data_IF_329215715615
#
_entry.id   IF_329215715615
#
_cell.length_a   1.000
_cell.length_b   1.000
_cell.length_c   1.000
_cell.angle_alpha   90.00
_cell.angle_beta   90.00
_cell.angle_gamma   90.00
#
_symmetry.space_group_name_H-M   'P 1'
#
loop_
_entity.id
_entity.type
_entity.pdbx_description
1 polymer ?
#
# COMPACT_ATOMS: atom_id res chain seq x y z
N UNK A 1 -24.52 22.70 24.19
CA UNK A 1 -23.08 23.28 23.76
C UNK A 1 -23.19 21.75 22.72
N UNK A 2 -23.25 20.51 22.73
CA UNK A 2 -22.29 19.78 22.54
C UNK A 2 -23.84 18.91 21.36
N UNK A 3 -25.57 18.94 21.44
CA UNK A 3 -26.00 18.70 20.36
C UNK A 3 -26.34 19.85 19.39
N UNK A 4 -25.99 21.11 19.91
CA UNK A 4 -26.18 22.17 18.21
C UNK A 4 -24.60 21.75 17.95
N UNK A 5 -23.70 21.57 18.43
CA UNK A 5 -22.18 21.42 18.05
C UNK A 5 -22.19 20.81 17.03
N UNK A 6 -23.02 19.68 17.75
CA UNK A 6 -22.67 18.33 16.71
C UNK A 6 -23.59 18.38 15.47
N UNK A 7 -25.39 18.64 15.65
CA UNK A 7 -25.42 19.13 14.25
C UNK A 7 -25.19 19.91 13.56
N UNK A 8 -24.79 20.83 13.84
CA UNK A 8 -23.85 21.79 12.77
C UNK A 8 -22.17 21.45 12.08
N UNK A 9 -21.79 20.69 12.98
CA UNK A 9 -20.76 19.88 12.67
C UNK A 9 -20.93 18.16 12.40
N UNK A 10 -22.36 18.23 12.03
CA UNK A 10 -22.34 16.57 11.26
C UNK A 10 -22.04 16.71 10.06
N UNK A 11 -22.36 16.63 9.07
CA UNK A 11 -21.71 17.14 7.79
C UNK A 11 -20.47 17.43 7.99
N UNK A 12 -19.51 18.10 8.83
CA UNK A 12 -18.13 18.04 8.72
C UNK A 12 -17.93 16.92 9.56
N UNK A 13 -18.49 16.20 10.64
CA UNK A 13 -18.14 15.51 11.13
C UNK A 13 -18.08 13.60 10.62
N UNK A 14 -18.92 14.20 9.67
CA UNK A 14 -19.42 12.86 8.75
C UNK A 14 -17.91 12.49 7.97
N UNK A 15 -17.35 13.65 7.24
CA UNK A 15 -16.16 13.81 6.66
C UNK A 15 -15.10 13.52 7.66
N UNK A 16 -14.93 14.28 8.47
CA UNK A 16 -13.89 14.10 8.93
C UNK A 16 -13.58 12.41 9.33
N UNK A 17 -14.67 11.75 10.22
CA UNK A 17 -14.48 10.35 10.21
C UNK A 17 -14.38 9.56 9.11
N UNK A 18 -14.70 9.97 7.97
CA UNK A 18 -14.52 8.67 7.36
C UNK A 18 -13.40 8.87 6.93
N UNK A 19 -12.47 10.30 6.62
CA UNK A 19 -11.07 10.25 6.55
C UNK A 19 -10.42 9.50 7.66
N UNK A 20 -11.26 9.50 9.11
CA UNK A 20 -10.33 9.14 10.17
C UNK A 20 -10.40 7.68 10.22
N UNK A 21 -11.53 7.32 9.67
CA UNK A 21 -11.72 5.47 9.21
C UNK A 21 -10.74 4.94 8.08
N UNK A 22 -10.45 5.69 7.20
CA UNK A 22 -9.30 5.64 6.34
C UNK A 22 -8.07 5.60 6.58
N UNK A 23 -7.96 6.25 7.01
CA UNK A 23 -6.60 6.39 8.05
C UNK A 23 -6.36 5.28 8.80
N UNK A 24 -7.63 4.88 9.66
CA UNK A 24 -7.14 3.79 10.58
C UNK A 24 -6.92 2.57 10.09
N UNK A 25 -7.39 2.69 8.89
CA UNK A 25 -7.38 1.24 7.60
C UNK A 25 -6.18 0.96 7.04
N UNK A 26 -5.67 2.42 6.72
CA UNK A 26 -4.54 2.25 6.22
C UNK A 26 -3.46 1.91 7.97
N UNK A 27 -3.85 2.49 8.24
CA UNK A 27 -2.57 2.31 9.42
C UNK A 27 -2.55 0.79 10.26
N UNK A 28 -3.74 0.23 9.82
CA UNK A 28 -3.81 -1.09 10.47
C UNK A 28 -3.58 -2.26 9.50
N UNK A 29 -3.35 -1.61 8.19
CA UNK A 29 -2.92 -2.37 7.04
C UNK A 29 -1.38 -2.03 6.99
N UNK A 30 -0.79 -1.50 7.71
CA UNK A 30 0.83 -0.92 7.13
C UNK A 30 1.20 -1.88 8.89
N UNK A 31 0.47 -1.62 9.65
CA UNK A 31 1.04 -2.35 10.94
C UNK A 31 0.90 -4.00 10.83
N UNK A 32 -0.05 -4.55 9.83
CA UNK A 32 -0.19 -5.85 9.87
C UNK A 32 1.16 -6.14 8.89
N UNK A 33 1.16 -5.32 8.17
CA UNK A 33 2.58 -6.01 6.71
C UNK A 33 3.55 -5.83 7.56
N UNK A 34 3.84 -5.29 8.79
CA UNK A 34 4.97 -4.54 9.28
C UNK A 34 5.44 -6.52 10.39
N UNK A 35 4.11 -6.62 10.97
CA UNK A 35 3.97 -7.02 11.90
C UNK A 35 4.26 -8.86 11.19
N UNK A 36 3.49 -8.87 10.01
CA UNK A 36 3.50 -10.14 9.23
C UNK A 36 4.20 -10.10 7.66
N UNK A 37 5.76 -9.97 7.24
CA UNK A 37 5.94 -9.90 6.40
C UNK A 37 4.99 -10.82 5.42
N UNK A 38 4.68 -11.78 5.34
CA UNK A 38 4.12 -12.87 4.91
C UNK A 38 2.91 -12.62 4.15
N UNK A 39 2.01 -12.09 5.22
CA UNK A 39 1.27 -11.44 4.95
C UNK A 39 1.32 -10.46 3.98
N UNK A 40 2.12 -9.55 3.80
CA UNK A 40 2.18 -8.18 3.14
C UNK A 40 2.42 -9.06 1.49
N UNK A 41 3.35 -9.77 1.66
CA UNK A 41 2.56 -10.87 0.45
C UNK A 41 2.26 -11.84 -0.35
N UNK A 42 1.04 -12.28 0.86
CA UNK A 42 0.05 -12.68 0.16
C UNK A 42 -0.88 -11.49 0.05
N UNK A 43 -0.87 -10.61 0.47
CA UNK A 43 -2.02 -9.05 0.12
C UNK A 43 -1.64 -9.02 -1.21
N UNK A 44 -0.15 -8.67 -1.79
CA UNK A 44 0.63 -8.48 -2.93
C UNK A 44 0.14 -9.03 -4.09
N UNK A 45 0.13 -10.79 -3.95
CA UNK A 45 0.15 -11.77 -4.64
C UNK A 45 -2.12 -11.25 -5.11
N UNK A 46 -2.37 -11.77 -3.87
CA UNK A 46 -3.76 -10.94 -4.42
C UNK A 46 -4.20 -9.96 -5.20
N UNK A 47 -3.54 -8.85 -5.02
CA UNK A 47 -3.64 -7.43 -5.57
C UNK A 47 -3.42 -7.66 -6.97
N UNK A 48 -2.12 -8.37 -7.20
CA UNK A 48 -1.61 -8.72 -9.03
C UNK A 48 -2.60 -9.67 -9.48
N UNK A 49 -3.25 -10.70 -9.09
CA UNK A 49 -3.98 -11.64 -9.22
C UNK A 49 -5.71 -10.78 -9.76
N UNK A 50 -5.83 -10.48 -9.41
CA UNK A 50 -7.42 -9.43 -9.25
C UNK A 50 -7.45 -8.08 -9.27
N UNK A 51 -6.35 -7.51 -8.79
CA UNK A 51 -6.55 -5.67 -8.72
C UNK A 51 -6.46 -5.47 -10.01
N UNK A 52 -6.50 -4.04 -9.78
CA UNK A 52 -6.55 -2.89 -11.52
C UNK A 52 -4.81 -2.20 -10.39
N UNK A 53 -4.80 -1.27 -11.78
CA UNK A 53 -3.60 -0.64 -11.42
C UNK A 53 -3.49 0.36 -9.82
N UNK A 54 -4.59 0.84 -9.96
CA UNK A 54 -4.88 1.71 -8.82
C UNK A 54 -4.67 0.82 -7.29
N UNK A 55 -5.25 -0.41 -7.27
CA UNK A 55 -4.58 -1.00 -5.91
C UNK A 55 -3.52 -1.43 -6.20
N UNK A 56 -3.24 -1.54 -6.88
CA UNK A 56 -1.59 -2.34 -7.04
C UNK A 56 -0.67 -1.11 -6.35
N UNK A 57 -0.73 -0.07 -7.09
CA UNK A 57 -0.07 1.26 -6.44
C UNK A 57 -0.63 1.59 -4.57
N UNK A 58 -1.76 1.20 -4.31
CA UNK A 58 -2.00 1.54 -2.72
C UNK A 58 -1.25 0.55 -2.23
N UNK A 59 -0.98 -0.94 -2.56
CA UNK A 59 -0.28 -2.05 -2.01
C UNK A 59 0.70 -1.82 -1.72
N UNK A 60 1.56 -1.30 -3.07
CA UNK A 60 2.96 -1.17 -2.83
C UNK A 60 3.24 -0.29 -1.64
N UNK A 61 2.44 1.12 -2.01
CA UNK A 61 2.43 2.37 -0.89
C UNK A 61 2.37 1.43 0.79
N UNK A 62 1.31 1.55 0.99
CA UNK A 62 1.50 0.28 2.37
C UNK A 62 2.53 -0.34 2.64
N UNK A 63 2.84 -1.35 1.37
CA UNK A 63 4.24 -2.43 1.66
C UNK A 63 5.76 -0.98 1.82
N UNK A 64 5.56 0.14 1.18
CA UNK A 64 6.64 0.80 1.34
C UNK A 64 6.75 1.18 2.95
N UNK A 65 5.70 1.60 3.43
CA UNK A 65 5.38 2.29 4.89
C UNK A 65 5.68 1.31 5.59
N UNK A 66 5.60 -0.10 5.67
CA UNK A 66 5.67 -1.09 6.56
C UNK A 66 7.05 -1.52 7.00
N UNK A 67 7.89 -1.32 5.50
CA UNK A 67 9.20 -1.42 5.35
C UNK A 67 10.29 -0.55 4.80
N UNK A 68 9.57 0.51 6.02
CA UNK A 68 10.89 1.20 5.85
C UNK A 68 10.76 2.68 5.73
N UNK A 69 9.85 2.88 5.03
CA UNK A 69 9.28 4.61 4.24
C UNK A 69 9.89 4.52 2.75
N UNK A 70 9.26 4.72 1.81
CA UNK A 70 10.14 5.29 0.67
C UNK A 70 11.61 5.98 0.97
N UNK A 71 11.60 6.46 1.61
CA UNK A 71 13.70 7.37 1.77
C UNK A 71 14.33 5.88 1.93
N UNK A 72 14.15 5.01 2.96
CA UNK A 72 14.66 4.04 3.55
C UNK A 72 14.77 2.85 2.52
N UNK A 73 13.74 2.69 1.86
CA UNK A 73 13.75 1.55 0.26
C UNK A 73 14.47 1.57 -0.81
N UNK A 74 14.23 3.14 -0.81
CA UNK A 74 14.92 3.53 -2.06
C UNK A 74 16.82 4.02 -1.31
N UNK A 75 16.84 4.18 -0.44
CA UNK A 75 18.54 3.60 -0.40
C UNK A 75 18.81 2.40 0.01
N UNK A 76 18.15 1.32 0.11
CA UNK A 76 18.12 -0.35 0.12
C UNK A 76 18.18 -0.68 -1.40
N UNK A 77 17.18 -0.66 -2.28
CA UNK A 77 17.28 -0.30 -3.37
C UNK A 77 17.65 0.13 -4.61
N UNK A 78 18.80 0.98 -3.81
CA UNK A 78 19.07 2.50 -5.16
C UNK A 78 18.66 2.65 -6.10
N UNK A 79 17.64 3.69 -5.27
CA UNK A 79 16.96 4.07 -6.18
C UNK A 79 16.45 5.83 -5.75
N UNK A 80 16.41 6.35 -6.81
CA UNK A 80 16.02 7.57 -6.33
C UNK A 80 14.64 7.53 -5.55
N UNK A 81 14.59 8.61 -4.38
CA UNK A 81 13.66 8.58 -3.72
C UNK A 81 12.53 9.22 -4.41
N UNK A 82 12.94 10.71 -4.92
CA UNK A 82 12.27 11.54 -5.54
C UNK A 82 11.48 10.65 -6.41
N UNK A 83 12.33 9.67 -7.52
CA UNK A 83 11.30 9.09 -8.52
C UNK A 83 10.81 7.96 -8.05
N UNK A 84 10.72 7.65 -6.38
CA UNK A 84 10.19 6.63 -6.13
C UNK A 84 8.67 7.05 -5.78
N UNK A 85 8.95 7.90 -4.93
CA UNK A 85 7.88 8.74 -4.55
C UNK A 85 6.97 8.76 -5.56
N UNK A 86 7.09 9.52 -6.90
CA UNK A 86 5.90 10.04 -8.38
C UNK A 86 5.97 8.50 -9.29
N UNK A 87 6.36 7.71 -8.75
CA UNK A 87 6.30 6.11 -9.23
C UNK A 87 5.41 5.09 -8.58
N UNK A 88 5.19 5.76 -7.20
CA UNK A 88 4.67 5.21 -6.34
C UNK A 88 3.31 5.84 -6.28
N UNK A 89 2.58 6.79 -6.81
CA UNK A 89 1.69 7.92 -6.96
C UNK A 89 0.44 6.67 -7.71
N UNK A 90 -0.54 7.42 -6.85
CA UNK A 90 -1.78 6.97 -7.38
C UNK A 90 -1.70 6.82 -8.99
N UNK A 91 -0.99 7.65 -10.09
CA UNK A 91 -1.27 7.15 -11.77
C UNK A 91 0.16 6.50 -11.82
N UNK A 92 1.12 6.32 -10.61
CA UNK A 92 2.32 5.89 -10.60
C UNK A 92 2.28 4.62 -11.75
N UNK A 93 3.23 4.15 -12.42
CA UNK A 93 3.20 3.21 -13.47
C UNK A 93 4.87 2.50 -13.73
N UNK A 94 5.03 1.80 -12.31
CA UNK A 94 6.53 1.51 -12.42
C UNK A 94 6.95 0.25 -12.76
N UNK A 95 8.29 0.16 -13.63
CA UNK A 95 8.81 -0.88 -14.20
C UNK A 95 9.06 -1.89 -13.62
N UNK A 96 8.88 -3.25 -14.56
CA UNK A 96 9.19 -4.41 -13.69
C UNK A 96 10.57 -4.25 -12.42
N UNK A 97 11.60 -3.94 -13.17
CA UNK A 97 13.04 -3.77 -12.66
C UNK A 97 12.86 -2.71 -11.28
N UNK A 98 12.01 -1.79 -11.16
CA UNK A 98 11.59 -0.68 -10.02
C UNK A 98 11.44 -1.76 -9.06
N UNK A 99 9.88 -2.46 -9.12
CA UNK A 99 8.93 -3.13 -8.54
C UNK A 99 9.90 -4.54 -8.30
N UNK A 100 10.53 -5.14 -8.82
CA UNK A 100 11.65 -6.34 -8.36
C UNK A 100 12.80 -5.74 -7.69
N UNK A 101 13.22 -4.25 -7.55
CA UNK A 101 13.86 -3.69 -6.61
C UNK A 101 13.48 -3.49 -5.49
N UNK A 102 12.60 -3.09 -5.40
CA UNK A 102 11.89 -2.19 -4.12
C UNK A 102 11.29 -3.73 -3.43
N UNK A 103 10.83 -5.19 -4.36
CA UNK A 103 10.77 -6.22 -3.50
C UNK A 103 12.19 -6.82 -3.17
N UNK A 104 12.97 -6.56 -3.72
CA UNK A 104 14.06 -7.23 -3.15
C UNK A 104 14.41 -6.43 -2.00
N UNK A 105 14.14 -5.05 -1.84
CA UNK A 105 14.64 -4.48 -0.50
C UNK A 105 13.89 -4.61 0.46
N UNK A 106 12.38 -4.88 0.26
CA UNK A 106 11.61 -5.02 1.19
C UNK A 106 12.35 -7.26 1.98
N UNK A 107 12.65 -7.84 1.19
CA UNK A 107 13.06 -9.52 1.35
C UNK A 107 12.43 -10.18 0.43
N UNK A 108 11.46 -9.44 -0.63
CA UNK A 108 10.93 -10.26 -1.74
C UNK A 108 11.42 -10.43 -2.78
N UNK A 109 10.64 -11.20 -3.70
CA UNK A 109 10.95 -11.74 -5.07
C UNK A 109 9.13 -11.68 -5.69
N UNK A 110 9.46 -11.25 -7.00
CA UNK A 110 8.59 -11.28 -7.84
C UNK A 110 8.51 -13.35 -8.45
N UNK A 111 7.74 -13.68 -8.72
CA UNK A 111 7.34 -14.96 -9.30
C UNK A 111 6.50 -15.44 -9.70
N UNK A 112 6.55 -16.82 -10.53
CA UNK A 112 5.73 -16.90 -11.62
C UNK A 112 5.19 -18.42 -11.25
N UNK A 113 3.86 -18.56 -11.66
CA UNK A 113 2.79 -19.97 -11.07
C UNK A 113 1.84 -20.36 -12.59
N UNK A 114 1.68 -20.79 -12.77
CA UNK A 114 0.72 -21.58 -13.57
C UNK A 114 -0.74 -21.54 -12.70
N UNK A 115 -1.73 -20.88 -13.75
CA UNK A 115 -2.62 -20.25 -13.27
C UNK A 115 -3.42 -22.38 -13.31
N UNK A 116 -3.85 -22.08 -12.17
CA UNK A 116 -4.35 -23.87 -11.80
C UNK A 116 -6.35 -23.68 -11.42
N UNK A 117 -6.63 -24.74 -12.21
CA UNK A 117 -8.28 -24.90 -12.07
C UNK A 117 -8.87 -24.76 -10.82
N UNK A 118 -7.88 -25.04 -10.14
CA UNK A 118 -8.38 -25.49 -8.68
C UNK A 118 -8.21 -24.03 -7.89
N UNK A 119 -7.97 -23.20 -8.24
CA UNK A 119 -8.15 -21.59 -7.96
C UNK A 119 -8.71 -20.85 -8.39
N UNK A 120 -9.86 -21.34 -9.03
CA UNK A 120 -11.68 -20.48 -9.78
C UNK A 120 -12.22 -20.95 -8.52
#
# INVERSE_FOLDING_TARGET
MKAAALKAKSSRAKATRKVATYRDHATATVESFRKDPGFAAEYLNAVLADGDQEELMVALRYMAEAFGGVPGLAARARLNATTLYRTLSKKGNPELKTISALLGAMGMRLAVQPITDDAR
#
